data_IF_983809650121
#
_entry.id   IF_983809650121
#
_cell.length_a   1.000
_cell.length_b   1.000
_cell.length_c   1.000
_cell.angle_alpha   90.00
_cell.angle_beta   90.00
_cell.angle_gamma   90.00
#
_symmetry.space_group_name_H-M   'P 1'
#
loop_
_entity.id
_entity.type
_entity.pdbx_description
1 polymer ?
#
# COMPACT_ATOMS: atom_id res chain seq x y z
N UNK A 1 -91.11 -15.25 8.21
CA UNK A 1 -91.18 -14.76 9.62
C UNK A 1 -90.15 -13.91 9.88
N UNK A 2 -89.52 -12.82 9.83
CA UNK A 2 -88.93 -11.84 10.48
C UNK A 2 -87.12 -11.97 9.50
N UNK A 3 -86.51 -11.27 9.03
CA UNK A 3 -86.75 -9.60 8.84
C UNK A 3 -85.13 -9.37 8.86
N UNK A 4 -85.18 -8.17 7.93
CA UNK A 4 -84.04 -7.22 7.43
C UNK A 4 -82.37 -7.01 7.61
N UNK A 5 -81.88 -7.29 6.56
CA UNK A 5 -81.17 -5.88 6.07
C UNK A 5 -79.90 -5.50 6.17
N UNK A 6 -79.16 -5.13 5.21
CA UNK A 6 -77.57 -4.36 5.70
C UNK A 6 -76.58 -4.14 6.30
N UNK A 7 -75.16 -4.24 5.65
CA UNK A 7 -74.17 -4.00 5.95
C UNK A 7 -74.04 -2.23 6.01
N UNK A 8 -73.06 -1.14 7.09
CA UNK A 8 -71.84 -1.14 6.49
C UNK A 8 -70.65 -0.78 7.25
N UNK A 9 -69.92 -0.61 7.33
CA UNK A 9 -68.89 0.62 7.84
C UNK A 9 -67.76 0.38 8.88
N UNK A 10 -66.63 0.38 8.72
CA UNK A 10 -65.51 1.20 9.15
C UNK A 10 -65.42 1.66 10.79
N UNK A 11 -64.79 1.49 11.65
CA UNK A 11 -63.98 2.82 12.34
C UNK A 11 -62.47 2.26 12.89
N UNK A 12 -61.65 3.27 12.57
CA UNK A 12 -60.67 3.11 14.03
C UNK A 12 -59.93 2.44 14.32
N UNK A 13 -58.42 2.22 13.92
CA UNK A 13 -57.39 2.22 14.83
C UNK A 13 -56.04 2.85 14.55
N UNK A 14 -56.28 3.68 15.09
CA UNK A 14 -55.78 5.03 15.52
C UNK A 14 -54.78 4.45 16.83
N UNK A 15 -53.77 4.67 17.37
CA UNK A 15 -52.87 4.10 18.26
C UNK A 15 -52.93 2.88 18.22
N UNK A 16 -51.38 2.04 17.70
CA UNK A 16 -50.20 2.56 18.69
C UNK A 16 -48.99 2.44 17.44
N UNK A 17 -48.55 3.81 17.76
CA UNK A 17 -47.37 4.52 16.54
C UNK A 17 -46.17 4.13 18.15
N UNK A 18 -45.46 3.93 18.23
CA UNK A 18 -44.41 3.60 18.82
C UNK A 18 -44.31 2.04 19.51
N UNK A 19 -43.60 1.04 18.46
CA UNK A 19 -42.42 0.11 19.28
C UNK A 19 -42.03 -1.00 18.21
N UNK A 20 -40.61 -0.50 18.33
CA UNK A 20 -39.47 -1.50 17.12
C UNK A 20 -40.03 -1.01 15.93
N UNK A 21 -39.47 -0.38 15.21
CA UNK A 21 -38.08 0.57 14.71
C UNK A 21 -36.84 -0.49 14.78
N UNK A 22 -36.26 -0.67 14.08
CA UNK A 22 -34.79 -1.60 14.06
C UNK A 22 -34.29 -2.90 13.34
N UNK A 23 -35.18 -3.50 11.97
CA UNK A 23 -34.19 -4.11 11.50
C UNK A 23 -33.87 -4.56 10.08
N UNK A 24 -33.63 -2.80 10.01
CA UNK A 24 -33.14 -2.91 8.54
C UNK A 24 -31.30 -2.55 8.35
N UNK A 25 -30.63 -3.74 8.61
CA UNK A 25 -29.10 -4.02 8.77
C UNK A 25 -29.08 -4.13 7.26
N UNK A 26 -28.86 -3.01 6.45
CA UNK A 26 -28.23 -2.68 5.35
C UNK A 26 -26.68 -2.70 5.65
N UNK A 27 -26.42 -3.47 5.66
CA UNK A 27 -24.33 -3.83 6.08
C UNK A 27 -23.76 -3.40 4.54
N UNK A 28 -23.83 -2.17 4.15
CA UNK A 28 -22.78 -1.85 2.73
C UNK A 28 -21.72 -3.07 3.17
N UNK A 29 -21.69 -3.62 1.98
CA UNK A 29 -20.71 -4.63 1.47
C UNK A 29 -19.83 -3.45 0.92
N UNK A 30 -18.59 -2.86 1.97
CA UNK A 30 -17.53 -2.46 1.15
C UNK A 30 -16.64 -2.99 0.56
N UNK A 31 -16.71 -2.19 -1.01
CA UNK A 31 -16.20 -2.38 -1.84
C UNK A 31 -14.53 -2.36 -1.83
N UNK A 32 -14.23 -3.42 -1.77
CA UNK A 32 -12.27 -3.19 -1.73
C UNK A 32 -12.26 -2.11 -2.20
N UNK A 33 -11.46 -0.93 -2.22
CA UNK A 33 -10.46 0.24 -2.52
C UNK A 33 -10.52 0.73 -3.98
N UNK A 34 -11.66 1.28 -4.19
CA UNK A 34 -11.66 1.77 -5.66
C UNK A 34 -10.65 2.91 -5.68
N UNK A 35 -9.45 2.77 -6.17
CA UNK A 35 -8.70 3.87 -6.87
C UNK A 35 -9.53 5.09 -7.31
N UNK A 36 -9.32 6.02 -6.55
CA UNK A 36 -9.91 7.48 -7.61
C UNK A 36 -8.44 7.48 -8.52
N UNK A 37 -9.45 7.89 -9.78
CA UNK A 37 -8.59 7.75 -10.33
C UNK A 37 -8.06 9.50 -10.67
N UNK A 38 -7.18 9.90 -10.41
CA UNK A 38 -6.49 11.68 -10.01
C UNK A 38 -7.05 12.18 -11.56
N UNK A 39 -7.88 12.60 -11.61
CA UNK A 39 -7.84 13.25 -12.96
C UNK A 39 -6.68 14.92 -12.95
N UNK A 40 -5.88 14.10 -13.83
CA UNK A 40 -4.79 14.64 -14.27
C UNK A 40 -4.99 16.15 -14.45
N UNK A 41 -6.12 16.82 -14.96
CA UNK A 41 -6.64 18.05 -15.40
C UNK A 41 -6.51 19.35 -14.59
N UNK A 42 -6.94 18.59 -13.60
CA UNK A 42 -6.74 19.92 -12.86
C UNK A 42 -5.56 20.46 -12.05
N UNK A 43 -4.29 20.05 -11.94
CA UNK A 43 -2.80 20.09 -11.50
C UNK A 43 -2.28 19.90 -12.63
N UNK A 44 -1.49 22.00 -12.57
CA UNK A 44 -0.44 21.83 -13.97
C UNK A 44 0.24 21.26 -13.48
N UNK A 45 1.21 19.80 -14.24
CA UNK A 45 2.13 18.80 -14.70
C UNK A 45 3.56 20.39 -14.28
N UNK A 46 4.27 19.59 -13.61
CA UNK A 46 5.53 20.36 -13.45
C UNK A 46 5.59 21.23 -12.75
N UNK A 47 4.53 21.64 -11.83
CA UNK A 47 4.29 22.92 -10.97
C UNK A 47 5.13 22.51 -9.31
N UNK A 48 5.86 23.53 -9.18
CA UNK A 48 6.36 23.30 -7.62
C UNK A 48 5.94 22.74 -6.38
N UNK A 49 5.55 22.64 -5.44
CA UNK A 49 4.66 22.25 -4.64
C UNK A 49 5.41 21.63 -3.48
N UNK A 50 6.35 21.77 -2.94
CA UNK A 50 7.37 21.56 -1.72
C UNK A 50 6.23 21.66 -0.48
N UNK A 51 5.16 21.94 -0.30
CA UNK A 51 4.39 21.99 1.04
C UNK A 51 3.78 20.66 0.97
N UNK A 52 4.10 19.72 -0.01
CA UNK A 52 3.44 18.51 -0.11
C UNK A 52 4.41 16.94 0.45
N UNK A 53 5.47 17.81 0.92
CA UNK A 53 6.35 16.91 0.82
C UNK A 53 6.77 16.84 3.06
N UNK A 54 6.79 15.50 3.16
CA UNK A 54 7.27 15.54 4.29
C UNK A 54 8.96 15.74 4.34
N UNK A 55 9.21 16.05 5.80
CA UNK A 55 10.98 16.62 5.98
C UNK A 55 11.44 15.36 5.89
N UNK A 56 10.70 14.10 6.40
CA UNK A 56 11.59 13.00 6.84
C UNK A 56 10.31 11.71 6.25
N UNK A 57 11.03 11.14 6.11
CA UNK A 57 10.29 9.27 5.88
C UNK A 57 10.91 8.51 6.66
N UNK A 58 10.10 7.42 6.95
CA UNK A 58 10.16 6.55 7.74
C UNK A 58 9.69 5.42 6.73
N UNK A 59 10.90 4.16 6.79
CA UNK A 59 10.13 2.95 5.58
C UNK A 59 10.41 2.12 6.67
N UNK A 60 9.21 0.88 6.88
CA UNK A 60 8.99 0.14 7.19
C UNK A 60 9.04 -1.45 6.56
N UNK A 61 10.05 -2.37 7.04
CA UNK A 61 10.02 -3.42 6.14
C UNK A 61 9.58 -4.44 6.68
N UNK A 62 8.50 -5.30 6.24
CA UNK A 62 7.98 -6.69 7.03
C UNK A 62 7.69 -7.79 6.48
N UNK A 63 8.55 -8.98 6.76
CA UNK A 63 7.70 -10.28 6.47
C UNK A 63 6.67 -10.86 7.36
N UNK A 64 5.59 -10.83 6.86
CA UNK A 64 4.29 -10.88 7.70
C UNK A 64 3.81 -12.25 7.87
N UNK A 65 3.75 -12.75 6.69
CA UNK A 65 3.89 -14.06 7.03
C UNK A 65 5.27 -15.44 6.46
N UNK A 66 4.99 -16.28 7.30
CA UNK A 66 6.11 -17.06 7.20
C UNK A 66 6.14 -18.05 7.26
N UNK A 67 5.29 -19.38 7.19
CA UNK A 67 4.86 -20.85 7.48
C UNK A 67 5.90 -21.64 8.52
N UNK A 68 7.42 -21.04 8.33
CA UNK A 68 8.58 -22.08 8.95
C UNK A 68 9.31 -20.60 10.06
N UNK A 69 8.52 -19.71 10.47
CA UNK A 69 8.57 -18.88 11.09
C UNK A 69 9.58 -19.30 12.30
N UNK A 70 8.55 -19.65 13.20
CA UNK A 70 9.33 -20.68 14.29
C UNK A 70 10.46 -21.55 14.71
N UNK A 71 10.53 -22.36 13.40
CA UNK A 71 11.75 -22.74 13.12
C UNK A 71 13.72 -22.40 13.04
N UNK A 72 14.04 -22.54 13.53
CA UNK A 72 15.47 -21.92 14.01
C UNK A 72 16.77 -21.58 12.54
N UNK A 73 16.12 -22.36 11.72
CA UNK A 73 16.83 -22.60 10.38
C UNK A 73 16.47 -21.93 9.33
N UNK A 74 15.18 -21.29 9.96
CA UNK A 74 14.49 -20.31 9.06
C UNK A 74 15.06 -18.98 8.47
N UNK A 75 15.41 -18.19 7.26
CA UNK A 75 16.06 -17.17 7.62
C UNK A 75 15.57 -16.08 6.29
N UNK A 76 15.94 -14.56 6.40
CA UNK A 76 15.42 -13.81 6.03
C UNK A 76 16.75 -12.93 5.36
N UNK A 77 16.71 -12.78 4.21
CA UNK A 77 17.76 -11.77 3.42
C UNK A 77 17.06 -10.87 2.61
N UNK A 78 17.33 -9.54 3.04
CA UNK A 78 16.55 -8.22 1.99
C UNK A 78 17.60 -7.12 1.81
N UNK A 79 17.72 -6.70 0.38
CA UNK A 79 18.66 -5.48 0.39
C UNK A 79 17.39 -4.78 -0.69
N UNK A 80 17.32 -3.47 0.05
CA UNK A 80 16.60 -2.10 -0.75
C UNK A 80 17.54 -0.91 -1.07
N UNK A 81 16.77 -0.06 -1.71
CA UNK A 81 17.29 0.90 -2.38
C UNK A 81 15.82 2.32 -2.38
N UNK A 82 15.98 3.28 -2.09
CA UNK A 82 14.80 3.91 -2.10
C UNK A 82 15.30 5.32 -3.18
N UNK A 83 14.57 4.93 -4.03
CA UNK A 83 15.14 6.86 -4.96
C UNK A 83 14.00 7.35 -5.20
N UNK A 84 13.92 8.90 -5.16
CA UNK A 84 13.34 10.11 -5.34
C UNK A 84 12.93 9.65 -7.01
N UNK A 85 12.26 10.35 -7.70
CA UNK A 85 11.98 10.38 -8.81
C UNK A 85 11.29 11.77 -9.47
N UNK A 86 11.76 12.38 -10.27
CA UNK A 86 11.01 13.58 -10.86
C UNK A 86 9.54 13.14 -11.89
N UNK A 87 8.89 14.15 -11.60
CA UNK A 87 8.03 13.79 -12.54
C UNK A 87 7.76 13.79 -14.20
N UNK A 88 9.11 14.48 -14.72
CA UNK A 88 9.26 14.82 -15.93
C UNK A 88 10.12 13.23 -16.31
N UNK A 89 11.04 12.17 -15.38
CA UNK A 89 11.80 11.46 -15.81
C UNK A 89 10.84 10.21 -15.80
N UNK A 90 9.59 10.55 -14.99
CA UNK A 90 8.81 8.89 -14.49
C UNK A 90 8.71 8.14 -15.54
N UNK A 91 7.83 8.75 -16.61
CA UNK A 91 7.41 8.06 -17.84
C UNK A 91 8.48 7.15 -18.43
N UNK A 92 9.78 7.62 -18.97
CA UNK A 92 11.15 7.22 -19.34
C UNK A 92 11.57 6.18 -18.23
N UNK A 93 11.26 6.13 -17.06
CA UNK A 93 11.93 4.98 -16.03
C UNK A 93 11.19 4.25 -15.95
N UNK A 94 10.17 4.27 -15.94
CA UNK A 94 8.83 3.51 -16.24
C UNK A 94 8.66 2.40 -17.35
N UNK A 95 9.03 3.04 -18.17
CA UNK A 95 9.01 2.54 -19.81
C UNK A 95 10.57 2.23 -19.78
N UNK A 96 11.50 1.77 -19.34
CA UNK A 96 12.71 1.14 -18.95
C UNK A 96 12.48 -0.02 -18.26
N UNK A 97 11.87 0.36 -17.22
CA UNK A 97 12.02 -1.05 -16.07
C UNK A 97 10.93 -1.86 -16.67
N UNK A 98 10.08 -1.47 -17.96
CA UNK A 98 9.06 -2.52 -18.18
C UNK A 98 9.74 -3.31 -19.17
N UNK A 99 11.04 -2.82 -19.82
CA UNK A 99 11.67 -3.39 -20.94
C UNK A 99 12.87 -4.20 -20.01
N UNK A 100 13.60 -4.15 -19.17
CA UNK A 100 14.92 -4.63 -18.89
C UNK A 100 14.20 -5.61 -17.53
N UNK A 101 12.83 -5.84 -17.47
CA UNK A 101 12.27 -6.59 -15.99
C UNK A 101 12.35 -5.64 -14.86
N UNK A 102 11.51 -5.40 -14.28
CA UNK A 102 11.32 -4.93 -13.29
C UNK A 102 11.98 -4.64 -11.78
N UNK A 103 12.71 -6.11 -11.78
CA UNK A 103 13.19 -6.75 -10.78
C UNK A 103 14.81 -6.27 -10.95
N UNK A 104 15.40 -5.39 -11.40
CA UNK A 104 16.79 -4.96 -11.40
C UNK A 104 16.90 -3.38 -11.30
N UNK A 105 17.67 -3.23 -10.61
CA UNK A 105 17.69 -1.30 -10.72
C UNK A 105 18.61 -0.85 -11.76
N UNK A 106 17.94 0.06 -12.50
CA UNK A 106 18.32 0.49 -13.98
C UNK A 106 19.49 1.19 -13.48
N UNK A 107 20.24 1.12 -14.64
CA UNK A 107 22.16 1.52 -15.09
C UNK A 107 21.87 2.90 -14.61
N UNK A 108 22.95 3.39 -14.45
CA UNK A 108 22.74 5.12 -13.92
C UNK A 108 22.48 6.03 -15.02
N UNK A 109 22.63 5.39 -16.25
CA UNK A 109 22.59 6.23 -17.76
C UNK A 109 21.01 6.15 -18.29
N UNK A 110 19.98 5.01 -17.65
CA UNK A 110 18.93 5.03 -17.59
C UNK A 110 17.87 5.43 -16.83
N UNK A 111 18.98 6.16 -16.01
CA UNK A 111 18.22 7.04 -14.45
C UNK A 111 19.21 8.00 -13.43
N UNK A 112 19.31 9.00 -14.91
CA UNK A 112 20.32 9.91 -14.01
C UNK A 112 19.81 10.71 -13.43
N UNK A 113 18.43 11.42 -12.81
CA UNK A 113 18.39 12.54 -12.27
C UNK A 113 17.21 11.78 -10.48
N UNK A 114 17.97 9.99 -10.75
CA UNK A 114 17.73 9.35 -9.30
C UNK A 114 18.04 10.20 -8.32
N UNK A 115 17.30 10.69 -7.08
CA UNK A 115 18.22 10.64 -6.44
C UNK A 115 17.83 9.39 -4.87
N UNK A 116 18.87 9.33 -4.40
CA UNK A 116 18.95 8.00 -3.32
C UNK A 116 18.71 8.82 -2.32
N UNK A 117 17.77 8.57 -1.43
CA UNK A 117 17.10 8.71 -0.08
C UNK A 117 17.36 7.95 1.09
N UNK A 118 17.76 6.45 0.63
CA UNK A 118 18.12 5.53 1.57
C UNK A 118 17.90 4.07 1.01
N UNK A 119 19.23 3.26 1.37
CA UNK A 119 19.55 2.08 0.98
C UNK A 119 20.19 1.20 2.66
N UNK A 120 20.22 -0.23 1.81
CA UNK A 120 20.68 -0.87 2.89
C UNK A 120 20.31 -2.49 2.97
N UNK A 121 20.66 -3.45 3.48
CA UNK A 121 20.51 -5.23 3.76
C UNK A 121 20.10 -5.32 5.57
N UNK A 122 19.54 -6.40 5.20
CA UNK A 122 18.99 -7.09 6.35
C UNK A 122 19.61 -8.91 6.21
N UNK A 123 20.16 -8.84 7.27
CA UNK A 123 20.03 -10.84 7.21
C UNK A 123 19.77 -11.17 8.67
N UNK A 124 18.39 -11.97 8.81
CA UNK A 124 17.90 -12.31 9.80
C UNK A 124 17.55 -13.97 9.59
N UNK A 125 17.82 -14.15 11.02
CA UNK A 125 17.51 -15.90 11.41
C UNK A 125 16.58 -16.42 12.71
N UNK A 126 16.31 -15.23 13.17
CA UNK A 126 15.18 -15.07 14.15
C UNK A 126 14.01 -14.35 14.05
N UNK A 127 12.82 -15.39 13.43
CA UNK A 127 11.76 -15.00 12.66
C UNK A 127 10.62 -15.35 13.36
N UNK A 128 10.83 -15.58 14.76
CA UNK A 128 9.46 -16.28 15.51
C UNK A 128 8.37 -15.68 15.39
N UNK A 129 8.72 -13.93 16.13
CA UNK A 129 7.96 -13.24 16.13
C UNK A 129 7.75 -11.85 14.55
N UNK A 130 6.96 -11.26 14.52
CA UNK A 130 6.24 -10.46 13.43
C UNK A 130 7.15 -8.55 13.86
N UNK A 131 7.59 -8.86 15.41
CA UNK A 131 8.82 -7.74 15.49
C UNK A 131 10.38 -8.23 14.86
N UNK A 132 10.93 -9.71 15.02
CA UNK A 132 11.65 -10.26 14.39
C UNK A 132 11.64 -10.17 13.13
N UNK A 133 10.52 -10.28 12.52
CA UNK A 133 10.56 -10.06 11.06
C UNK A 133 10.10 -8.69 10.69
N UNK A 134 10.54 -7.30 11.44
CA UNK A 134 10.39 -6.15 11.03
C UNK A 134 11.48 -5.65 11.26
N UNK A 135 11.59 -5.08 9.94
CA UNK A 135 12.88 -3.14 10.77
C UNK A 135 12.00 -2.34 10.13
N UNK A 136 12.33 -1.36 11.01
CA UNK A 136 11.83 0.01 10.87
C UNK A 136 12.70 0.65 10.86
N UNK A 137 13.39 1.51 9.25
CA UNK A 137 14.18 2.64 9.47
C UNK A 137 13.53 4.00 9.29
N UNK A 138 13.69 4.97 10.80
CA UNK A 138 12.96 5.91 10.90
C UNK A 138 14.04 7.74 10.32
N UNK A 139 13.66 8.70 9.75
CA UNK A 139 14.75 9.66 9.81
C UNK A 139 15.02 9.90 8.66
N UNK A 140 14.55 8.59 7.56
CA UNK A 140 15.00 9.21 5.90
C UNK A 140 14.60 10.44 5.88
N UNK A 141 16.13 11.33 5.81
CA UNK A 141 16.45 12.55 5.12
C UNK A 141 15.18 13.00 3.58
N UNK A 142 14.35 13.51 3.41
CA UNK A 142 13.00 13.93 2.23
C UNK A 142 13.42 14.81 1.57
N UNK A 143 12.72 15.73 1.94
CA UNK A 143 12.81 17.12 1.43
C UNK A 143 13.88 18.29 1.03
N UNK A 144 15.08 17.89 2.37
CA UNK A 144 15.82 18.47 1.85
C UNK A 144 17.02 18.05 1.07
N UNK A 145 16.69 17.06 0.68
CA UNK A 145 17.92 15.90 -0.54
C UNK A 145 17.06 16.55 -1.75
N UNK A 146 15.93 16.89 -2.13
CA UNK A 146 15.06 17.02 -3.24
C UNK A 146 15.33 18.60 -3.48
N UNK A 147 15.69 18.56 -4.55
CA UNK A 147 15.43 20.49 -5.35
C UNK A 147 14.18 20.84 -5.68
N UNK A 148 14.35 21.74 -5.27
CA UNK A 148 12.99 22.81 -5.29
C UNK A 148 11.78 22.44 -6.39
N UNK A 149 12.80 22.84 -7.59
CA UNK A 149 11.34 22.37 -8.67
C UNK A 149 11.07 20.93 -8.77
N UNK A 150 11.98 20.29 -8.52
CA UNK A 150 11.75 18.96 -8.71
C UNK A 150 10.39 18.36 -7.64
N UNK A 151 10.31 18.78 -6.61
CA UNK A 151 8.88 18.99 -5.28
C UNK A 151 8.09 18.66 -6.25
N UNK A 152 7.57 18.16 -7.08
CA UNK A 152 5.96 18.18 -7.97
C UNK A 152 4.94 17.68 -7.02
N UNK A 153 3.62 17.96 -7.14
CA UNK A 153 2.42 17.28 -7.35
C UNK A 153 2.40 15.39 -7.38
N UNK A 154 3.22 15.55 -8.47
CA UNK A 154 3.74 14.05 -9.80
C UNK A 154 4.55 13.43 -9.45
N UNK A 155 5.58 13.87 -8.54
CA UNK A 155 7.07 13.37 -8.46
C UNK A 155 6.38 11.76 -7.90
N UNK A 156 7.73 10.89 -7.89
CA UNK A 156 7.42 9.38 -7.05
C UNK A 156 8.36 9.11 -6.37
N UNK A 157 8.00 7.82 -5.55
CA UNK A 157 9.27 7.22 -5.52
C UNK A 157 9.52 5.73 -5.52
N UNK A 158 10.67 5.57 -5.65
CA UNK A 158 10.49 3.99 -6.29
C UNK A 158 11.30 3.34 -5.26
N UNK A 159 10.70 2.40 -4.58
CA UNK A 159 11.91 1.13 -3.83
C UNK A 159 11.90 -0.07 -4.63
N UNK A 160 13.24 -0.24 -5.04
CA UNK A 160 13.90 -1.43 -5.61
C UNK A 160 14.04 -2.11 -4.38
N UNK A 161 13.69 -3.53 -3.89
CA UNK A 161 14.03 -4.68 -2.97
C UNK A 161 14.42 -5.85 -4.20
N UNK A 162 15.47 -6.39 -3.04
CA UNK A 162 15.70 -8.14 -3.45
C UNK A 162 15.50 -8.43 -1.88
N UNK A 163 14.77 -10.04 -2.18
CA UNK A 163 15.08 -10.69 -1.23
C UNK A 163 14.68 -12.55 -1.11
N UNK A 164 15.71 -12.81 -0.41
CA UNK A 164 15.94 -14.27 -0.46
C UNK A 164 15.54 -15.16 1.20
N UNK A 165 14.79 -15.61 1.13
CA UNK A 165 14.07 -16.23 2.18
C UNK A 165 13.94 -17.92 2.11
N UNK A 166 14.35 -18.48 3.02
CA UNK A 166 14.63 -19.88 3.38
C UNK A 166 13.35 -20.23 4.36
N UNK A 167 12.76 -21.08 4.21
CA UNK A 167 11.40 -21.22 4.82
C UNK A 167 12.09 -22.85 4.99
N UNK A 168 12.45 -22.72 6.35
CA UNK A 168 12.66 -24.75 7.01
C UNK A 168 11.88 -25.26 7.19
N UNK A 169 10.39 -24.83 7.40
CA UNK A 169 8.73 -25.60 7.16
C UNK A 169 8.66 -26.38 6.14
N UNK A 170 8.58 -25.44 5.11
CA UNK A 170 8.65 -25.85 3.63
C UNK A 170 9.60 -26.36 2.54
N UNK A 171 11.65 -26.30 3.78
CA UNK A 171 12.39 -26.62 3.00
C UNK A 171 12.88 -26.13 1.23
N UNK A 172 12.56 -24.35 1.52
CA UNK A 172 12.22 -24.20 0.09
C UNK A 172 12.70 -23.03 0.61
N UNK A 173 13.89 -22.07 -0.71
CA UNK A 173 14.56 -20.96 -0.98
C UNK A 173 13.27 -20.30 -1.87
N UNK A 174 12.75 -19.12 -1.17
CA UNK A 174 11.90 -18.31 -2.04
C UNK A 174 12.99 -17.37 -2.03
N UNK A 175 12.44 -16.58 -3.71
CA UNK A 175 13.25 -15.18 -4.08
C UNK A 175 12.11 -14.17 -4.65
N UNK A 176 12.59 -13.42 -4.42
CA UNK A 176 11.42 -12.25 -5.21
C UNK A 176 12.76 -10.89 -5.34
N UNK A 177 12.62 -10.27 -6.50
CA UNK A 177 13.20 -8.49 -6.70
C UNK A 177 11.95 -7.96 -7.63
N UNK A 178 11.80 -6.77 -7.27
CA UNK A 178 11.11 -5.84 -8.27
C UNK A 178 11.17 -5.03 -7.10
N UNK A 179 10.37 -3.46 -8.14
CA UNK A 179 10.12 -1.61 -7.85
C UNK A 179 8.78 -1.58 -7.65
N UNK A 180 8.44 -1.50 -6.01
CA UNK A 180 7.39 -0.40 -5.60
C UNK A 180 7.55 1.50 -6.20
N UNK A 181 6.23 1.18 -6.92
CA UNK A 181 6.25 2.77 -7.27
C UNK A 181 5.29 3.30 -6.49
N UNK A 182 5.52 4.09 -5.39
CA UNK A 182 4.55 5.36 -4.83
C UNK A 182 4.96 6.37 -4.78
N UNK A 183 3.22 7.50 -4.87
CA UNK A 183 3.69 8.71 -4.72
C UNK A 183 3.98 8.87 -3.57
N UNK A 184 4.93 10.38 -3.49
CA UNK A 184 5.48 11.09 -1.84
C UNK A 184 4.23 11.65 -1.22
N UNK A 185 2.75 11.58 -1.05
CA UNK A 185 1.92 12.12 -0.87
C UNK A 185 0.77 11.31 -0.82
N UNK A 186 -0.08 10.91 0.06
CA UNK A 186 -1.10 10.16 0.00
C UNK A 186 -2.44 11.05 0.41
N UNK A 187 -3.85 10.40 -0.48
CA UNK A 187 -4.76 11.13 -1.22
C UNK A 187 -5.61 10.16 -0.15
N UNK A 188 -5.67 10.68 1.29
CA UNK A 188 -6.87 10.75 1.68
C UNK A 188 -8.38 10.85 1.20
N UNK A 189 -9.01 9.86 1.00
CA UNK A 189 -10.66 10.03 0.41
C UNK A 189 -10.79 11.37 -0.55
N UNK A 190 -11.66 11.06 -1.36
CA UNK A 190 -12.54 12.32 -2.55
C UNK A 190 -11.97 13.07 -2.64
N UNK A 191 -11.35 13.67 -1.55
CA UNK A 191 -10.94 15.59 -1.63
C UNK A 191 -9.54 15.59 -2.25
N UNK A 192 -10.00 16.55 -3.42
CA UNK A 192 -8.67 17.10 -4.07
C UNK A 192 -8.10 17.92 -3.32
N UNK A 193 -8.49 18.48 -2.31
CA UNK A 193 -7.41 19.68 -2.12
C UNK A 193 -6.77 19.05 -0.62
N UNK A 194 -6.97 17.70 -0.01
CA UNK A 194 -6.58 17.31 0.96
C UNK A 194 -5.74 16.45 0.98
N UNK A 195 -3.74 16.75 -0.05
CA UNK A 195 -2.77 16.31 0.08
C UNK A 195 -2.60 15.88 1.61
N UNK A 196 -2.29 14.59 1.68
CA UNK A 196 -1.27 14.67 3.21
C UNK A 196 -0.31 13.71 2.86
N UNK A 197 1.10 14.32 2.85
CA UNK A 197 2.49 13.71 2.99
C UNK A 197 2.48 12.66 3.68
N UNK A 198 3.37 11.66 2.24
CA UNK A 198 3.38 10.41 3.06
C UNK A 198 4.86 10.40 3.79
N UNK A 199 4.84 9.85 5.02
CA UNK A 199 6.34 10.12 6.04
C UNK A 199 5.93 8.68 6.61
N UNK A 200 5.61 7.28 5.45
CA UNK A 200 5.55 6.27 6.05
C UNK A 200 5.64 5.34 4.77
N UNK A 201 6.87 4.76 4.24
CA UNK A 201 6.90 3.66 2.88
C UNK A 201 6.94 1.88 3.63
N UNK A 202 5.96 1.32 3.21
CA UNK A 202 5.63 -0.09 3.12
C UNK A 202 6.54 -0.97 2.45
N UNK A 203 7.06 -1.59 2.87
CA UNK A 203 7.32 -2.72 2.30
C UNK A 203 7.09 -4.29 2.73
N UNK A 204 6.27 -4.96 1.85
CA UNK A 204 5.48 -5.92 3.27
C UNK A 204 5.57 -7.33 2.20
N UNK A 205 6.01 -8.16 3.03
CA UNK A 205 6.26 -9.51 2.41
C UNK A 205 5.34 -10.67 2.92
N UNK A 206 4.99 -12.02 1.90
CA UNK A 206 4.16 -13.01 2.75
C UNK A 206 4.40 -13.85 1.69
N UNK A 207 5.01 -15.07 2.32
CA UNK A 207 5.28 -16.66 2.13
C UNK A 207 3.96 -16.77 2.09
N UNK A 208 3.42 -18.01 1.59
CA UNK A 208 2.82 -18.81 1.35
C UNK A 208 2.48 -20.24 2.06
N UNK A 209 1.96 -21.18 2.24
CA UNK A 209 2.21 -22.51 2.61
C UNK A 209 2.64 -23.37 1.32
N UNK A 210 2.11 -22.96 -0.06
CA UNK A 210 2.94 -23.34 -1.60
C UNK A 210 4.12 -22.67 -1.35
N UNK A 211 4.62 -22.29 -0.86
CA UNK A 211 6.04 -21.23 -0.90
C UNK A 211 5.90 -20.49 -1.94
N UNK A 212 4.73 -19.30 -2.40
CA UNK A 212 4.63 -18.84 -3.15
C UNK A 212 4.98 -16.97 -2.45
N UNK A 213 5.64 -16.41 -3.14
CA UNK A 213 6.30 -14.85 -2.81
C UNK A 213 4.97 -14.08 -2.92
N UNK A 214 4.55 -13.59 -2.03
CA UNK A 214 3.44 -11.97 -2.13
C UNK A 214 4.26 -10.60 -1.41
N UNK A 215 3.36 -9.83 -2.44
CA UNK A 215 4.35 -8.44 -2.05
C UNK A 215 3.81 -7.35 -1.60
N UNK A 216 3.09 -6.50 -0.75
CA UNK A 216 2.54 -5.00 -0.51
C UNK A 216 3.23 -3.81 -0.26
N UNK A 217 3.31 -2.87 -0.72
CA UNK A 217 3.44 -1.36 0.05
C UNK A 217 2.26 -0.98 0.71
N UNK A 218 1.14 -1.46 0.83
CA UNK A 218 -0.21 -0.41 1.84
C UNK A 218 0.16 -0.95 3.28
N UNK A 219 -0.17 0.12 4.17
CA UNK A 219 0.46 -0.08 5.54
C UNK A 219 -0.63 -0.74 6.18
N UNK A 220 -1.77 -1.57 5.89
CA UNK A 220 -3.07 -2.10 6.45
C UNK A 220 -2.73 -3.53 5.96
N UNK A 221 -1.50 -4.14 5.03
CA UNK A 221 -1.65 -5.29 4.72
C UNK A 221 -1.16 -6.17 5.97
N UNK A 222 -1.39 -6.92 5.91
CA UNK A 222 -1.93 -8.39 6.80
C UNK A 222 -2.53 -9.31 5.95
N UNK A 223 -2.01 -10.70 6.59
CA UNK A 223 -2.48 -12.19 6.32
C UNK A 223 -3.87 -11.90 5.60
N UNK A 224 -4.79 -11.62 6.24
CA UNK A 224 -6.17 -11.55 4.86
C UNK A 224 -6.17 -10.32 3.99
N UNK A 225 -5.42 -9.72 3.85
CA UNK A 225 -5.26 -8.75 2.29
C UNK A 225 -4.75 -9.46 1.18
N UNK A 226 -5.64 -8.75 0.14
CA UNK A 226 -5.54 -9.64 -1.21
C UNK A 226 -4.19 -9.44 -1.55
N UNK A 227 -3.12 -10.24 -2.10
CA UNK A 227 -1.78 -10.04 -1.99
C UNK A 227 -1.81 -10.15 -3.59
N UNK A 228 -0.82 -9.60 -4.07
CA UNK A 228 -0.33 -9.46 -5.92
C UNK A 228 1.09 -10.38 -5.57
N UNK A 229 0.76 -11.45 -6.62
CA UNK A 229 1.59 -12.54 -6.86
C UNK A 229 2.94 -11.56 -7.17
N UNK A 230 3.72 -13.04 -7.18
CA UNK A 230 5.20 -12.18 -7.51
C UNK A 230 5.56 -12.10 -9.08
#
# INVERSE_FOLDING_TARGET
MNTHTSSPARVSRFGWLLVLLLAASVVMAQAPGQRVKIDRRTISPNRPAPELYADKLALKLTLINLPGASEPSSSWQLEYKVYFVAEQDFERVVKQLNKEGKGRELSPEDFPTKILLADGQLNKRKLSTLPDRTLWRQGIDFKSKIPLEQQTAFASIMCFYSVKIYDAKLKKNVYGSDVFVVPPFDTNTNDRENFTANTTLYLNFYVADDGALYKSNRKSASETTQWRPN
#
